data_IF_206165388176
#
_entry.id   IF_206165388176
#
_cell.length_a   1.000
_cell.length_b   1.000
_cell.length_c   1.000
_cell.angle_alpha   90.00
_cell.angle_beta   90.00
_cell.angle_gamma   90.00
#
_symmetry.space_group_name_H-M   'P 1'
#
loop_
_entity.id
_entity.type
_entity.pdbx_description
1 polymer ?
#
# COMPACT_ATOMS: atom_id res chain seq x y z
N UNK A 1 -8.06 65.30 -14.09
CA UNK A 1 -7.16 64.75 -13.43
C UNK A 1 -7.88 63.77 -12.83
N UNK A 2 -7.63 62.09 -13.00
CA UNK A 2 -8.25 60.95 -12.48
C UNK A 2 -6.92 59.87 -12.12
N UNK A 3 -6.75 60.24 -10.94
CA UNK A 3 -5.77 59.44 -10.10
C UNK A 3 -5.76 57.92 -9.98
N UNK A 4 -5.46 57.40 -11.02
CA UNK A 4 -5.52 55.80 -10.59
C UNK A 4 -4.84 55.27 -10.14
N UNK A 5 -5.55 54.77 -8.81
CA UNK A 5 -4.72 54.18 -7.52
C UNK A 5 -4.18 52.46 -8.36
N UNK A 6 -2.75 52.15 -8.31
CA UNK A 6 -2.20 50.82 -8.31
C UNK A 6 -2.17 50.00 -6.94
N UNK A 7 -2.92 49.16 -7.13
CA UNK A 7 -2.97 48.23 -5.55
C UNK A 7 -1.66 47.23 -6.47
N UNK A 8 -0.49 46.95 -6.16
CA UNK A 8 0.45 46.32 -6.15
C UNK A 8 -0.15 44.91 -5.01
N UNK A 9 -0.38 43.97 -5.23
CA UNK A 9 -0.83 42.93 -4.22
C UNK A 9 0.77 41.96 -4.53
N UNK A 10 1.35 42.47 -3.77
CA UNK A 10 2.73 41.45 -3.07
C UNK A 10 2.43 40.11 -2.69
N UNK A 11 1.97 39.37 -3.59
CA UNK A 11 2.54 37.79 -3.18
C UNK A 11 3.64 37.62 -2.51
N UNK A 12 3.52 37.65 -1.14
CA UNK A 12 4.48 37.24 -0.24
C UNK A 12 4.52 35.54 -0.17
N UNK A 13 5.25 34.92 -1.54
CA UNK A 13 5.72 33.53 -1.07
C UNK A 13 6.18 33.50 0.32
N UNK A 14 5.91 32.63 1.07
CA UNK A 14 6.58 32.65 2.19
C UNK A 14 7.56 31.45 1.89
N UNK A 15 9.00 32.11 1.00
CA UNK A 15 10.11 30.48 1.25
C UNK A 15 10.52 30.12 2.83
N UNK A 16 9.76 29.04 3.19
CA UNK A 16 9.97 28.67 3.96
C UNK A 16 11.59 28.16 4.05
N UNK A 17 12.87 29.18 4.18
CA UNK A 17 14.07 29.05 4.37
C UNK A 17 14.48 27.54 5.42
N UNK A 18 13.97 26.30 4.84
CA UNK A 18 14.62 25.34 5.06
C UNK A 18 16.48 25.66 5.60
N UNK A 19 16.57 24.76 7.17
CA UNK A 19 18.09 24.91 7.52
C UNK A 19 18.72 24.34 6.44
N UNK A 20 20.37 24.06 7.27
CA UNK A 20 21.05 23.55 6.29
C UNK A 20 20.79 21.94 6.00
N UNK A 21 20.97 21.68 4.81
CA UNK A 21 20.62 19.88 4.36
C UNK A 21 21.45 18.94 5.35
N UNK A 22 20.78 18.25 5.60
CA UNK A 22 21.02 16.92 6.01
C UNK A 22 21.14 15.68 5.51
N UNK A 23 22.34 14.77 5.00
CA UNK A 23 22.51 13.77 4.37
C UNK A 23 22.87 12.06 4.96
N UNK A 24 22.20 11.28 4.94
CA UNK A 24 22.08 10.16 5.70
C UNK A 24 22.44 8.96 4.90
N UNK A 25 23.43 8.52 5.04
CA UNK A 25 24.04 6.77 4.38
C UNK A 25 23.63 5.94 5.52
N UNK A 26 23.04 4.64 4.86
CA UNK A 26 23.59 3.57 6.08
C UNK A 26 24.58 2.35 5.51
N UNK A 27 25.12 2.75 4.48
CA UNK A 27 26.34 2.20 4.05
C UNK A 27 27.66 3.08 4.09
N UNK A 28 27.70 4.14 3.98
CA UNK A 28 28.71 5.17 4.36
C UNK A 28 28.79 5.97 5.25
N UNK A 29 27.85 6.34 5.96
CA UNK A 29 27.45 6.97 6.81
C UNK A 29 28.18 6.47 8.42
N UNK A 30 28.23 7.83 9.20
CA UNK A 30 28.86 7.78 11.06
C UNK A 30 27.46 8.47 11.48
N UNK A 31 26.79 8.20 12.61
CA UNK A 31 26.05 8.80 13.41
C UNK A 31 26.60 9.71 14.66
N UNK A 32 28.05 9.89 14.34
CA UNK A 32 29.00 10.95 15.44
C UNK A 32 29.92 11.61 14.02
N UNK A 33 29.08 12.05 12.77
CA UNK A 33 29.36 12.69 11.77
C UNK A 33 28.39 14.19 11.96
N UNK A 34 28.78 15.26 11.30
CA UNK A 34 28.14 16.40 11.49
C UNK A 34 26.55 16.53 10.38
N UNK A 35 26.55 14.97 9.53
CA UNK A 35 25.26 15.42 8.64
C UNK A 35 25.46 15.62 7.07
N UNK A 36 26.60 16.32 6.91
CA UNK A 36 26.71 17.13 5.43
C UNK A 36 27.00 16.02 4.24
N UNK A 37 27.08 16.40 3.22
CA UNK A 37 26.81 15.22 2.39
C UNK A 37 28.30 14.47 2.13
N UNK A 38 29.34 15.03 2.97
CA UNK A 38 30.88 14.51 2.64
C UNK A 38 30.98 13.71 4.24
N UNK A 39 30.13 14.21 5.08
CA UNK A 39 30.03 13.01 6.30
C UNK A 39 28.89 13.10 6.56
N UNK A 40 27.95 12.04 6.33
CA UNK A 40 26.58 11.47 6.18
C UNK A 40 26.86 10.83 7.84
N UNK A 41 25.48 11.21 8.36
CA UNK A 41 24.92 10.54 8.84
C UNK A 41 24.59 8.81 9.19
N UNK A 42 24.44 7.88 9.50
CA UNK A 42 24.33 6.60 9.53
C UNK A 42 23.23 5.95 9.30
N UNK A 43 22.11 6.88 10.44
CA UNK A 43 20.68 6.71 10.59
C UNK A 43 20.04 7.55 10.55
N UNK A 44 18.52 7.57 10.08
CA UNK A 44 17.71 9.07 10.16
C UNK A 44 17.28 9.53 11.37
N UNK A 45 17.69 8.55 12.20
CA UNK A 45 17.17 9.02 13.89
C UNK A 45 18.43 10.20 14.28
N UNK A 46 19.14 10.18 13.89
CA UNK A 46 20.38 10.96 13.75
C UNK A 46 20.27 12.27 13.04
N UNK A 47 19.49 12.65 12.30
CA UNK A 47 19.11 13.86 11.71
C UNK A 47 17.84 14.64 12.64
N UNK A 48 17.94 15.45 12.39
CA UNK A 48 16.68 16.52 12.68
C UNK A 48 15.50 16.43 12.29
N UNK A 49 14.22 15.71 13.53
CA UNK A 49 13.07 15.92 12.99
C UNK A 49 12.32 16.76 12.73
N UNK A 50 12.50 18.16 13.15
CA UNK A 50 11.74 19.18 12.52
C UNK A 50 12.63 20.59 12.04
N UNK A 51 12.19 21.15 10.66
CA UNK A 51 12.08 22.18 10.26
C UNK A 51 13.71 21.69 9.27
N UNK A 52 13.64 20.58 8.67
CA UNK A 52 15.25 19.93 7.87
C UNK A 52 15.09 19.64 6.48
N UNK A 53 15.81 19.80 5.46
CA UNK A 53 15.72 19.03 4.37
C UNK A 53 16.56 18.00 5.07
N UNK A 54 16.47 16.47 4.72
CA UNK A 54 17.25 15.17 4.64
C UNK A 54 17.34 14.80 3.28
N UNK A 55 18.47 13.94 3.08
CA UNK A 55 18.60 13.75 1.33
C UNK A 55 19.05 12.07 2.51
N UNK A 56 18.63 11.38 1.75
CA UNK A 56 18.82 9.91 1.91
C UNK A 56 19.69 9.31 0.66
N UNK A 57 20.60 8.36 0.67
CA UNK A 57 21.58 7.97 -0.33
C UNK A 57 20.56 7.03 -1.07
N UNK A 58 20.84 7.23 -2.28
CA UNK A 58 20.30 6.15 -3.56
C UNK A 58 21.27 5.03 -3.53
N UNK A 59 20.79 3.80 -3.63
CA UNK A 59 21.24 2.77 -3.25
C UNK A 59 21.40 1.78 -1.84
N UNK A 60 21.14 2.61 -1.03
CA UNK A 60 21.04 2.47 0.79
C UNK A 60 19.45 1.94 1.06
N UNK A 61 19.39 0.62 1.83
CA UNK A 61 18.32 0.31 2.84
C UNK A 61 18.92 0.43 3.85
N UNK A 62 17.31 1.38 4.52
CA UNK A 62 17.43 1.91 5.98
C UNK A 62 16.55 1.04 6.50
N UNK A 63 17.02 -0.31 7.67
CA UNK A 63 16.29 -0.62 8.72
C UNK A 63 15.56 -0.30 9.61
N UNK A 64 13.92 0.02 9.15
CA UNK A 64 13.31 0.69 10.57
C UNK A 64 12.25 1.50 9.89
N UNK A 65 11.35 2.56 10.64
CA UNK A 65 10.46 3.70 10.29
C UNK A 65 10.91 4.72 10.46
N UNK A 66 10.47 5.93 9.60
CA UNK A 66 10.68 7.12 9.97
C UNK A 66 8.73 7.67 10.54
N UNK A 67 8.99 8.36 11.96
CA UNK A 67 8.23 9.24 12.51
C UNK A 67 8.04 10.15 13.16
N UNK A 68 7.26 10.94 13.35
CA UNK A 68 7.70 12.28 14.11
C UNK A 68 8.03 13.29 13.55
N UNK A 69 7.98 13.75 11.88
CA UNK A 69 8.90 14.42 11.67
C UNK A 69 7.83 15.80 11.28
N UNK A 70 8.53 16.77 11.27
CA UNK A 70 7.48 18.19 11.36
C UNK A 70 8.30 19.34 10.18
N UNK A 71 7.11 20.14 9.61
CA UNK A 71 7.67 20.78 8.53
C UNK A 71 9.16 20.03 7.71
N UNK A 72 9.24 19.11 7.54
CA UNK A 72 10.50 18.47 6.88
C UNK A 72 10.64 18.09 5.21
N UNK A 73 11.67 18.07 4.42
CA UNK A 73 11.56 17.50 3.26
C UNK A 73 12.38 16.21 3.41
N UNK A 74 11.83 15.05 3.20
CA UNK A 74 12.90 13.84 2.85
C UNK A 74 12.85 13.28 1.37
N UNK A 75 14.01 13.47 0.72
CA UNK A 75 14.38 13.01 -0.22
C UNK A 75 15.77 12.20 -0.59
N UNK A 76 15.73 12.10 -1.68
CA UNK A 76 17.19 11.26 -2.11
C UNK A 76 18.18 12.41 -2.53
N UNK A 77 19.35 11.79 -2.76
CA UNK A 77 20.53 11.83 -3.35
C UNK A 77 21.69 10.95 -4.00
N UNK A 78 22.66 11.29 -5.01
CA UNK A 78 23.32 10.73 -5.53
C UNK A 78 22.56 9.83 -6.27
N UNK A 79 23.25 8.46 -7.15
CA UNK A 79 22.35 8.13 -8.22
C UNK A 79 21.94 6.78 -7.74
N UNK A 80 21.27 6.22 -8.91
CA UNK A 80 20.97 4.61 -8.25
C UNK A 80 19.54 4.34 -8.43
N UNK A 81 19.08 3.41 -7.92
CA UNK A 81 17.80 2.87 -7.10
C UNK A 81 17.47 3.94 -5.85
N UNK A 82 16.10 3.84 -5.91
CA UNK A 82 15.43 4.96 -4.70
C UNK A 82 16.11 4.61 -3.28
N UNK A 83 16.28 4.81 -2.24
CA UNK A 83 16.61 4.69 -1.07
C UNK A 83 15.71 3.68 -0.68
N UNK A 84 15.40 2.99 0.17
CA UNK A 84 14.51 2.05 0.60
C UNK A 84 14.48 1.92 2.10
N UNK A 85 13.49 2.43 2.74
CA UNK A 85 12.92 1.96 4.26
C UNK A 85 12.18 0.80 4.37
N UNK A 86 12.68 -0.50 5.28
CA UNK A 86 12.45 -1.45 5.10
C UNK A 86 12.41 -1.92 6.00
N UNK A 87 11.30 -2.79 6.51
CA UNK A 87 10.62 -3.14 7.99
C UNK A 87 10.73 -4.73 7.53
N UNK A 88 11.35 -5.27 6.56
CA UNK A 88 11.69 -7.21 6.63
C UNK A 88 12.83 -7.29 7.63
N UNK A 89 12.52 -8.27 7.97
CA UNK A 89 13.44 -9.16 9.17
C UNK A 89 14.01 -10.46 8.04
N UNK A 90 14.96 -10.20 8.08
CA UNK A 90 15.69 -11.46 7.05
C UNK A 90 16.25 -12.18 7.68
N UNK A 91 15.88 -14.04 7.26
CA UNK A 91 16.42 -15.14 7.65
C UNK A 91 17.86 -15.06 6.95
N UNK A 92 19.30 -14.80 7.92
CA UNK A 92 20.50 -15.32 7.92
C UNK A 92 20.82 -16.41 8.10
N UNK A 93 20.62 -17.33 9.30
CA UNK A 93 20.80 -18.33 9.10
C UNK A 93 19.62 -19.82 8.65
N UNK A 94 19.81 -20.56 7.72
CA UNK A 94 18.84 -21.20 7.37
C UNK A 94 19.41 -22.47 8.23
N UNK A 95 20.16 -22.78 8.91
CA UNK A 95 20.31 -23.77 9.64
C UNK A 95 18.86 -23.70 11.31
N UNK A 96 18.48 -22.27 11.38
CA UNK A 96 17.54 -21.61 12.44
C UNK A 96 15.78 -22.43 12.12
N UNK A 97 15.72 -22.86 11.03
CA UNK A 97 15.08 -23.44 10.70
C UNK A 97 15.11 -24.88 11.67
N UNK A 98 13.79 -25.38 12.31
CA UNK A 98 13.71 -26.80 12.80
C UNK A 98 12.27 -27.25 12.12
N UNK A 99 12.73 -28.59 11.55
CA UNK A 99 11.57 -29.36 11.05
C UNK A 99 11.14 -29.61 12.32
N UNK A 100 9.83 -29.82 11.95
CA UNK A 100 8.42 -30.53 12.75
C UNK A 100 8.01 -31.88 12.05
N UNK A 101 6.79 -32.15 12.62
CA UNK A 101 6.01 -33.02 11.85
C UNK A 101 5.20 -32.51 10.84
N UNK A 102 4.99 -33.51 9.38
CA UNK A 102 4.03 -33.19 8.56
C UNK A 102 4.67 -32.01 7.67
N UNK A 103 5.98 -31.75 7.31
CA UNK A 103 6.62 -30.75 6.10
C UNK A 103 6.17 -29.56 6.80
N UNK A 104 5.61 -29.29 8.69
CA UNK A 104 5.81 -27.78 9.03
C UNK A 104 7.53 -27.96 9.20
N UNK A 105 7.63 -26.55 9.37
CA UNK A 105 9.34 -25.88 9.89
C UNK A 105 8.93 -24.70 10.91
N UNK A 106 9.83 -24.52 11.45
CA UNK A 106 9.34 -23.65 12.56
C UNK A 106 10.66 -22.70 12.78
N UNK A 107 10.68 -21.34 13.01
CA UNK A 107 11.49 -20.77 13.23
C UNK A 107 11.61 -19.66 14.50
N UNK A 108 12.59 -19.50 15.58
CA UNK A 108 12.14 -18.52 16.86
C UNK A 108 12.65 -17.45 16.19
N UNK A 109 11.46 -16.25 16.47
CA UNK A 109 11.86 -15.07 15.72
C UNK A 109 12.21 -13.94 16.70
N UNK A 110 12.36 -14.31 17.85
CA UNK A 110 13.22 -13.62 18.91
C UNK A 110 14.56 -13.97 19.07
N UNK A 111 15.45 -14.67 18.43
CA UNK A 111 16.67 -14.60 18.24
C UNK A 111 17.48 -13.85 16.90
N UNK A 112 17.96 -12.93 17.46
CA UNK A 112 18.55 -11.55 16.82
C UNK A 112 19.90 -12.38 15.76
N UNK A 113 20.24 -13.60 16.13
CA UNK A 113 21.71 -14.20 15.37
C UNK A 113 21.08 -14.69 14.35
N UNK A 114 19.86 -14.99 14.02
CA UNK A 114 19.04 -15.73 13.24
C UNK A 114 19.02 -15.00 12.14
N UNK A 115 18.93 -13.41 12.10
CA UNK A 115 18.23 -12.47 11.63
C UNK A 115 19.50 -11.34 10.84
N UNK A 116 19.17 -11.04 9.72
CA UNK A 116 19.81 -9.68 9.33
C UNK A 116 18.21 -8.28 8.81
N UNK A 117 18.36 -7.56 9.12
CA UNK A 117 17.72 -6.55 8.43
C UNK A 117 17.17 -5.68 9.92
N UNK A 118 15.57 -5.98 9.65
CA UNK A 118 14.85 -5.43 10.83
C UNK A 118 14.85 -6.11 11.79
N UNK A 119 15.46 -5.85 12.99
CA UNK A 119 14.48 -6.57 13.97
C UNK A 119 13.56 -6.32 14.97
N UNK A 120 12.63 -6.94 14.99
CA UNK A 120 11.54 -6.35 15.33
C UNK A 120 11.57 -7.30 16.55
N UNK A 121 10.66 -7.01 17.83
CA UNK A 121 10.81 -7.36 18.89
C UNK A 121 9.22 -7.61 19.51
N UNK A 122 8.91 -8.63 20.75
CA UNK A 122 7.54 -8.50 20.93
C UNK A 122 6.30 -8.40 19.76
N UNK A 123 5.10 -7.67 20.04
CA UNK A 123 4.20 -7.61 19.33
C UNK A 123 4.76 -7.17 17.69
N UNK A 124 5.65 -6.86 17.49
CA UNK A 124 6.01 -6.35 15.95
C UNK A 124 6.87 -7.58 15.15
N UNK A 125 6.33 -8.94 15.98
CA UNK A 125 6.71 -10.33 15.51
C UNK A 125 5.63 -10.77 15.07
N UNK A 126 4.50 -10.21 15.02
CA UNK A 126 3.50 -10.61 14.09
C UNK A 126 3.09 -10.23 12.34
N UNK A 127 3.77 -11.12 12.03
CA UNK A 127 4.19 -11.23 10.64
C UNK A 127 3.01 -11.16 10.25
N UNK A 128 2.83 -10.05 8.48
CA UNK A 128 2.09 -10.58 7.68
C UNK A 128 2.46 -10.58 6.47
N UNK A 129 3.76 -11.43 5.95
CA UNK A 129 3.66 -12.05 4.81
C UNK A 129 5.45 -12.58 5.03
N UNK A 130 5.06 -13.95 4.38
CA UNK A 130 6.63 -14.63 4.05
C UNK A 130 6.95 -14.34 2.58
N UNK A 131 8.13 -13.57 2.94
CA UNK A 131 8.76 -13.28 1.13
C UNK A 131 10.05 -13.95 1.13
N UNK A 132 10.29 -14.79 -0.58
CA UNK A 132 11.36 -14.99 -1.26
C UNK A 132 11.97 -13.82 -1.71
N UNK A 133 12.95 -13.19 -1.13
CA UNK A 133 13.83 -12.00 -1.99
C UNK A 133 14.44 -12.54 -3.36
N UNK A 134 15.15 -13.55 -2.89
CA UNK A 134 15.68 -13.74 -4.69
C UNK A 134 14.79 -14.66 -5.46
N UNK A 135 13.62 -14.77 -5.41
CA UNK A 135 12.90 -15.17 -6.10
C UNK A 135 11.49 -13.86 -6.79
N UNK A 136 11.56 -12.90 -5.93
CA UNK A 136 10.47 -11.63 -5.62
C UNK A 136 8.91 -12.57 -5.46
N UNK A 137 9.03 -13.42 -4.24
CA UNK A 137 7.81 -14.30 -4.63
C UNK A 137 7.10 -14.18 -3.25
N UNK A 138 6.12 -13.67 -2.95
CA UNK A 138 5.23 -14.13 -1.60
C UNK A 138 4.87 -15.09 -1.25
N UNK A 139 4.84 -15.73 -0.47
CA UNK A 139 4.35 -17.38 0.06
C UNK A 139 3.12 -17.31 0.78
N UNK A 140 2.41 -17.97 0.23
CA UNK A 140 0.76 -18.61 1.03
C UNK A 140 0.22 -17.58 1.99
N UNK A 141 -0.67 -17.82 2.68
CA UNK A 141 -1.25 -17.44 3.76
C UNK A 141 -1.00 -17.77 5.13
N UNK A 142 -1.47 -16.57 6.03
CA UNK A 142 -1.12 -16.61 7.00
C UNK A 142 -2.81 -16.91 7.91
N UNK A 143 -2.97 -18.01 8.45
CA UNK A 143 -3.67 -18.93 8.57
C UNK A 143 -3.80 -19.03 10.61
N UNK A 144 -4.69 -19.66 10.67
CA UNK A 144 -5.67 -18.71 11.98
C UNK A 144 -5.30 -19.58 13.20
N UNK A 145 -4.03 -20.99 12.68
CA UNK A 145 -4.21 -21.71 14.13
C UNK A 145 -3.11 -22.84 13.40
N UNK A 146 -2.68 -23.46 14.11
CA UNK A 146 -1.39 -24.11 13.92
C UNK A 146 -2.16 -25.07 12.93
N UNK A 147 -3.21 -26.39 12.71
CA UNK A 147 -4.16 -27.10 12.38
C UNK A 147 -4.71 -27.05 10.99
N UNK A 148 -4.32 -25.72 10.74
CA UNK A 148 -4.94 -25.16 9.68
C UNK A 148 -3.80 -24.63 8.21
N UNK A 149 -2.35 -25.20 8.60
CA UNK A 149 -1.44 -25.44 7.51
C UNK A 149 -1.55 -26.56 6.72
N UNK A 150 -2.48 -26.42 5.39
CA UNK A 150 -2.77 -27.32 4.62
C UNK A 150 -2.25 -27.32 3.21
N UNK A 151 -1.79 -26.02 3.18
CA UNK A 151 -0.99 -26.01 1.76
C UNK A 151 0.42 -25.26 2.36
N UNK A 152 0.98 -25.91 1.18
CA UNK A 152 2.72 -25.57 1.05
C UNK A 152 2.39 -23.98 1.00
N UNK A 153 3.19 -23.01 1.52
CA UNK A 153 3.44 -21.97 1.69
C UNK A 153 2.98 -21.21 2.87
N UNK A 154 2.02 -21.95 3.26
CA UNK A 154 0.93 -21.54 4.27
C UNK A 154 2.02 -21.04 5.99
N UNK A 155 1.68 -20.47 6.40
CA UNK A 155 2.29 -20.13 7.77
C UNK A 155 1.46 -19.47 8.83
N UNK A 156 1.76 -19.96 9.96
CA UNK A 156 1.24 -19.51 11.40
C UNK A 156 2.22 -18.97 12.28
N UNK A 157 1.79 -17.43 12.75
CA UNK A 157 2.74 -17.15 13.76
C UNK A 157 2.35 -17.70 15.11
N UNK A 158 3.03 -17.97 16.28
CA UNK A 158 2.37 -18.55 17.66
C UNK A 158 2.80 -17.03 18.56
N UNK A 159 1.37 -16.42 18.74
CA UNK A 159 0.67 -16.33 19.66
C UNK A 159 -0.96 -16.68 19.91
N UNK A 160 -1.24 -16.33 20.55
CA UNK A 160 -2.66 -17.16 20.95
C UNK A 160 -3.54 -15.92 20.44
N UNK A 161 -3.71 -16.19 18.96
CA UNK A 161 -4.59 -15.67 18.23
C UNK A 161 -5.82 -16.52 18.85
N UNK A 162 -5.97 -15.97 19.89
CA UNK A 162 -7.30 -16.56 20.23
C UNK A 162 -8.74 -16.65 19.60
N UNK A 163 -9.87 -16.96 19.78
CA UNK A 163 -10.84 -16.58 18.91
C UNK A 163 -11.58 -15.33 19.70
N UNK A 164 -11.28 -15.16 20.81
CA UNK A 164 -11.43 -13.71 21.55
C UNK A 164 -10.65 -12.51 21.37
N UNK A 165 -11.02 -11.47 21.34
CA UNK A 165 -10.75 -10.19 21.23
C UNK A 165 -9.24 -9.92 21.66
N UNK A 166 -8.23 -10.11 21.29
CA UNK A 166 -6.33 -10.12 21.74
C UNK A 166 -6.65 -8.92 22.35
N UNK A 167 -7.53 -8.55 23.48
CA UNK A 167 -7.02 -7.43 24.07
C UNK A 167 -5.89 -7.78 25.58
N UNK A 168 -5.10 -8.86 25.10
CA UNK A 168 -3.85 -9.41 25.72
C UNK A 168 -2.75 -8.57 24.84
N UNK A 169 -2.07 -7.61 25.72
CA UNK A 169 -1.28 -6.59 25.14
C UNK A 169 0.30 -7.23 25.55
N UNK A 170 0.10 -8.84 26.22
CA UNK A 170 1.54 -9.40 25.96
C UNK A 170 1.66 -10.12 25.37
N UNK A 171 1.23 -10.85 24.43
CA UNK A 171 1.56 -11.51 22.80
C UNK A 171 2.98 -11.03 22.96
N UNK A 172 3.75 -12.03 22.77
CA UNK A 172 5.07 -12.01 22.21
C UNK A 172 4.72 -13.58 20.85
N UNK A 173 4.99 -12.66 19.69
CA UNK A 173 4.92 -13.59 19.14
C UNK A 173 6.33 -14.15 18.73
N UNK A 174 6.41 -15.11 19.41
CA UNK A 174 7.63 -16.19 19.07
C UNK A 174 8.85 -16.85 17.93
N UNK A 175 7.13 -17.67 17.39
CA UNK A 175 7.10 -18.56 16.42
C UNK A 175 6.68 -18.71 15.45
N UNK A 176 7.42 -18.65 14.45
CA UNK A 176 6.68 -18.39 12.91
C UNK A 176 6.95 -20.30 12.28
N UNK A 177 5.79 -20.98 12.14
CA UNK A 177 5.64 -21.64 11.66
C UNK A 177 5.29 -21.65 10.22
N UNK A 178 5.85 -22.37 8.98
CA UNK A 178 5.88 -22.45 7.92
C UNK A 178 5.84 -23.92 7.34
N UNK A 179 4.39 -24.09 6.17
CA UNK A 179 4.39 -25.60 5.73
C UNK A 179 5.55 -25.61 4.68
N UNK A 180 6.44 -26.59 4.02
CA UNK A 180 7.14 -26.38 3.17
C UNK A 180 7.96 -28.38 3.23
N UNK A 181 7.91 -28.35 1.89
CA UNK A 181 8.72 -29.65 1.80
C UNK A 181 9.81 -30.27 2.21
N UNK A 182 10.59 -28.98 2.06
CA UNK A 182 12.20 -29.02 2.36
C UNK A 182 12.57 -27.14 3.01
N UNK A 183 13.96 -27.11 3.70
CA UNK A 183 13.75 -26.03 4.50
C UNK A 183 13.65 -25.13 4.01
N UNK A 184 12.89 -23.92 3.89
CA UNK A 184 12.09 -22.96 3.78
C UNK A 184 13.51 -22.11 2.67
N UNK A 185 14.83 -22.32 3.20
CA UNK A 185 15.82 -21.41 3.36
C UNK A 185 16.63 -22.44 2.47
N UNK A 186 16.53 -23.51 1.93
CA UNK A 186 17.00 -24.05 1.10
C UNK A 186 16.98 -23.64 -0.48
N UNK A 187 17.78 -23.93 -1.55
CA UNK A 187 17.85 -23.86 -3.06
C UNK A 187 18.14 -22.42 -3.08
N UNK A 188 18.89 -21.69 -2.51
CA UNK A 188 18.87 -20.64 -2.57
C UNK A 188 18.25 -19.53 -2.25
N UNK A 189 17.30 -19.89 -1.66
CA UNK A 189 15.71 -18.85 -1.04
C UNK A 189 16.54 -17.73 -0.13
N UNK A 190 16.15 -16.59 -0.42
CA UNK A 190 16.50 -15.51 0.86
C UNK A 190 14.95 -14.84 1.28
N UNK A 191 14.73 -16.23 2.45
CA UNK A 191 13.81 -15.62 3.20
C UNK A 191 13.63 -14.47 3.79
N UNK A 192 12.38 -14.04 3.75
CA UNK A 192 12.38 -12.52 4.78
C UNK A 192 10.84 -12.43 5.29
N UNK A 193 10.53 -12.14 6.06
CA UNK A 193 9.24 -11.42 6.85
C UNK A 193 8.98 -10.06 7.14
N UNK A 194 7.60 -9.58 6.57
CA UNK A 194 6.98 -8.25 6.98
C UNK A 194 6.76 -8.23 8.40
N UNK A 195 7.54 -7.09 9.18
CA UNK A 195 7.27 -7.08 10.44
C UNK A 195 5.97 -6.31 10.47
N UNK A 196 5.17 -6.35 11.45
CA UNK A 196 4.26 -5.21 12.59
C UNK A 196 4.81 -3.89 12.48
N UNK A 197 4.24 -2.57 11.94
CA UNK A 197 4.92 -1.59 11.94
C UNK A 197 3.98 -1.00 10.60
N UNK A 198 4.40 0.71 10.82
CA UNK A 198 4.39 1.19 9.68
C UNK A 198 5.34 1.92 9.12
N UNK A 199 5.37 1.83 7.79
CA UNK A 199 6.56 2.62 7.24
C UNK A 199 6.89 4.37 7.74
N UNK A 200 6.45 4.83 6.96
CA UNK A 200 6.33 6.16 7.55
C UNK A 200 4.68 6.98 8.31
N UNK A 201 4.94 7.25 8.93
CA UNK A 201 3.94 7.79 10.30
C UNK A 201 3.84 9.62 10.89
N UNK A 202 2.71 9.37 11.28
CA UNK A 202 3.20 10.61 12.23
C UNK A 202 3.62 12.23 11.67
N UNK A 203 3.60 12.29 10.22
CA UNK A 203 4.23 13.52 9.63
C UNK A 203 3.15 14.84 9.99
N UNK A 204 3.73 15.61 9.52
CA UNK A 204 3.27 17.28 9.84
C UNK A 204 3.56 18.10 8.66
N UNK A 205 3.27 18.61 7.91
CA UNK A 205 3.47 19.55 6.89
C UNK A 205 5.09 18.97 6.13
N UNK A 206 5.09 17.86 5.97
CA UNK A 206 6.07 17.18 5.03
C UNK A 206 6.06 17.19 3.53
N UNK A 207 7.04 16.98 3.02
CA UNK A 207 7.83 16.34 1.76
C UNK A 207 8.43 15.23 1.78
N UNK A 208 7.75 14.39 1.44
CA UNK A 208 8.70 12.97 0.93
C UNK A 208 8.81 12.76 -0.69
N UNK A 209 10.29 12.32 -1.15
CA UNK A 209 10.29 12.57 -2.53
C UNK A 209 11.02 11.40 -2.78
N UNK A 210 10.58 10.54 -3.68
CA UNK A 210 12.04 9.50 -4.48
C UNK A 210 12.49 8.60 -3.48
N UNK A 211 11.33 8.26 -2.29
CA UNK A 211 11.91 7.58 -1.49
C UNK A 211 11.09 5.77 -1.30
N UNK A 212 11.48 4.93 -1.46
CA UNK A 212 10.44 3.64 -1.44
C UNK A 212 10.39 2.99 -0.17
N UNK A 213 9.35 2.51 0.50
CA UNK A 213 8.73 1.99 1.45
C UNK A 213 8.63 0.24 1.25
N UNK A 214 9.13 -0.77 2.43
CA UNK A 214 8.88 -2.04 1.34
C UNK A 214 8.60 -3.09 2.92
N UNK A 215 7.77 -3.85 2.74
CA UNK A 215 7.76 -5.00 3.68
C UNK A 215 6.90 -4.59 5.04
N UNK A 216 6.34 -3.83 5.57
CA UNK A 216 5.87 -3.36 6.65
C UNK A 216 4.25 -4.10 6.76
N UNK A 217 3.80 -5.12 7.85
CA UNK A 217 3.12 -5.95 8.02
C UNK A 217 1.83 -5.14 8.72
N UNK A 218 1.91 -3.72 8.67
CA UNK A 218 0.98 -2.56 9.05
C UNK A 218 0.31 -1.79 7.87
N UNK A 219 0.68 -0.60 7.31
CA UNK A 219 1.08 0.45 6.56
C UNK A 219 2.24 0.77 6.32
N UNK A 220 2.06 1.51 4.42
CA UNK A 220 3.02 2.00 4.09
C UNK A 220 3.28 3.28 4.39
N UNK A 221 2.00 4.25 4.47
CA UNK A 221 2.73 5.48 4.90
C UNK A 221 0.87 5.65 5.78
N UNK A 222 1.04 5.94 7.39
CA UNK A 222 -0.06 6.79 7.72
C UNK A 222 0.32 7.86 8.42
N UNK A 223 -1.05 8.10 8.32
CA UNK A 223 -0.94 9.22 10.27
C UNK A 223 -0.53 10.69 10.20
N UNK A 224 -0.52 11.04 8.18
CA UNK A 224 -0.08 12.17 7.97
C UNK A 224 -0.88 13.42 7.78
N UNK A 225 -0.63 14.71 7.80
CA UNK A 225 -1.36 15.98 7.63
C UNK A 225 -0.31 16.71 7.10
N UNK A 226 -1.18 17.45 5.54
CA UNK A 226 -0.25 18.99 5.12
C UNK A 226 0.79 18.15 4.43
N UNK A 227 1.04 16.70 3.78
CA UNK A 227 1.99 16.45 3.30
C UNK A 227 1.61 16.36 1.96
N UNK A 228 2.87 15.91 1.57
CA UNK A 228 3.24 15.51 -0.22
C UNK A 228 3.97 14.49 -0.07
N UNK A 229 3.70 13.57 -0.79
CA UNK A 229 4.05 12.07 -1.21
C UNK A 229 4.51 11.71 -2.58
N UNK A 230 5.27 12.21 -3.14
CA UNK A 230 5.42 12.17 -4.83
C UNK A 230 6.81 11.10 -5.06
N UNK A 231 6.73 10.20 -5.50
CA UNK A 231 7.60 9.90 -6.62
C UNK A 231 8.06 8.52 -5.88
N UNK A 232 7.48 7.75 -4.61
CA UNK A 232 7.41 6.94 -3.94
C UNK A 232 7.47 6.04 -4.90
N UNK A 233 8.02 4.66 -4.11
CA UNK A 233 7.22 2.82 -4.89
C UNK A 233 6.97 2.65 -2.86
N UNK A 234 5.54 1.94 -2.80
CA UNK A 234 5.16 1.36 -1.75
C UNK A 234 5.02 0.24 -1.83
N UNK A 235 5.59 -1.32 -1.40
CA UNK A 235 5.50 -2.68 -2.32
C UNK A 235 5.55 -3.21 -0.77
N UNK A 236 4.55 -4.41 -0.87
CA UNK A 236 4.64 -5.55 0.15
C UNK A 236 4.30 -4.91 1.76
N UNK A 237 3.13 -4.43 1.75
CA UNK A 237 2.79 -4.00 2.61
C UNK A 237 1.57 -4.83 3.24
N UNK A 238 1.73 -5.36 4.24
CA UNK A 238 0.17 -5.36 5.64
C UNK A 238 0.00 -6.96 5.53
N UNK A 239 -0.50 -7.62 6.32
CA UNK A 239 -0.85 -8.75 6.47
C UNK A 239 -0.90 -8.76 7.81
N UNK A 240 -0.28 -8.10 8.63
CA UNK A 240 -0.14 -8.30 10.13
C UNK A 240 -1.76 -8.25 10.71
N UNK A 241 -1.91 -9.15 11.47
CA UNK A 241 -2.91 -8.63 12.81
C UNK A 241 -3.62 -7.71 13.41
N UNK A 242 -4.63 -7.42 13.53
CA UNK A 242 -5.44 -6.17 14.14
C UNK A 242 -5.60 -6.89 15.56
N UNK A 243 -4.70 -6.27 16.40
CA UNK A 243 -4.78 -6.72 17.55
C UNK A 243 -6.10 -6.02 18.46
N UNK A 244 -6.70 -6.79 18.69
CA UNK A 244 -7.82 -6.26 19.82
C UNK A 244 -9.03 -6.44 19.24
N UNK A 245 -8.93 -7.01 17.65
CA UNK A 245 -9.71 -7.70 16.45
C UNK A 245 -9.98 -8.92 16.31
N UNK A 246 -11.00 -9.92 16.11
CA UNK A 246 -11.06 -11.29 15.35
C UNK A 246 -9.70 -11.38 14.66
N UNK A 247 -9.12 -12.55 14.93
CA UNK A 247 -8.04 -12.67 13.54
C UNK A 247 -7.76 -12.50 12.13
N UNK A 248 -9.05 -12.93 11.55
CA UNK A 248 -9.24 -12.37 10.34
C UNK A 248 -9.83 -10.95 9.98
N UNK A 249 -9.08 -9.80 11.01
CA UNK A 249 -9.13 -8.33 11.01
C UNK A 249 -7.60 -8.11 10.47
N UNK A 250 -7.44 -7.91 9.43
CA UNK A 250 -5.92 -7.47 9.23
C UNK A 250 -5.54 -5.96 8.79
N UNK A 251 -4.66 -5.93 8.23
CA UNK A 251 -4.49 -4.35 8.25
C UNK A 251 -3.32 -4.05 6.83
N UNK A 252 -3.32 -3.41 5.91
CA UNK A 252 -2.56 -3.86 4.55
C UNK A 252 -2.67 -2.48 4.05
N UNK A 253 -3.03 -1.44 4.26
CA UNK A 253 -2.83 -0.22 3.56
C UNK A 253 -1.45 0.40 2.84
N UNK A 254 -1.75 0.55 1.18
CA UNK A 254 -0.22 1.45 1.22
C UNK A 254 -0.24 3.09 1.70
N UNK A 255 -0.94 3.97 1.51
CA UNK A 255 -0.94 5.01 1.99
C UNK A 255 -2.63 4.82 2.73
N UNK A 256 -2.96 5.17 4.02
CA UNK A 256 -3.71 5.51 5.00
C UNK A 256 -3.90 6.59 5.41
N UNK A 257 -5.38 6.91 4.88
CA UNK A 257 -5.74 8.90 5.28
C UNK A 257 -7.09 8.44 6.66
N UNK A 258 -6.55 8.56 7.62
CA UNK A 258 -7.56 7.99 8.65
C UNK A 258 -8.04 9.41 9.37
N UNK A 259 -9.31 9.87 9.21
CA UNK A 259 -9.84 10.76 10.07
C UNK A 259 -10.58 10.28 11.23
N UNK A 260 -11.16 10.96 12.18
CA UNK A 260 -11.47 10.85 13.70
C UNK A 260 -12.33 12.65 13.72
N UNK A 261 -13.05 12.52 14.98
CA UNK A 261 -13.40 13.56 15.62
C UNK A 261 -12.41 14.15 16.29
N UNK A 262 -11.29 13.46 16.43
CA UNK A 262 -10.38 14.04 17.05
C UNK A 262 -9.20 14.38 16.42
N UNK A 263 -9.01 13.70 15.38
CA UNK A 263 -8.23 14.03 14.16
C UNK A 263 -8.56 14.29 13.14
N UNK A 264 -8.48 15.77 12.62
CA UNK A 264 -8.69 15.67 11.04
C UNK A 264 -8.05 15.11 9.91
N UNK A 265 -8.45 14.67 9.07
CA UNK A 265 -7.62 14.42 7.74
C UNK A 265 -7.40 15.34 6.57
N UNK A 266 -6.61 16.08 6.31
CA UNK A 266 -6.44 17.18 4.89
C UNK A 266 -5.23 17.93 4.67
N UNK A 267 -5.30 18.14 3.48
CA UNK A 267 -4.04 18.83 3.09
C UNK A 267 -3.17 17.29 2.69
N UNK A 268 -3.38 15.99 2.33
CA UNK A 268 -2.78 15.61 1.95
C UNK A 268 -2.54 15.35 0.22
N UNK A 269 -0.95 15.71 -0.17
CA UNK A 269 -0.99 15.02 -1.73
C UNK A 269 -0.66 13.82 -1.98
N UNK A 270 -0.81 12.55 -2.63
CA UNK A 270 -0.12 11.70 -3.22
C UNK A 270 0.02 11.72 -4.74
N UNK A 271 0.99 11.86 -4.77
CA UNK A 271 1.34 11.76 -6.76
C UNK A 271 2.97 11.24 -7.42
N UNK A 272 2.41 10.70 -8.78
CA UNK A 272 2.90 9.92 -9.15
C UNK A 272 4.35 8.97 -8.47
N UNK A 273 2.71 7.88 -7.26
CA UNK A 273 3.70 6.95 -6.73
C UNK A 273 3.24 5.87 -7.34
N UNK A 274 4.21 4.69 -6.84
CA UNK A 274 3.67 2.97 -7.34
C UNK A 274 3.79 2.95 -6.15
N UNK A 275 2.46 1.91 -6.09
CA UNK A 275 1.95 1.48 -5.06
C UNK A 275 1.47 -0.46 -5.39
N UNK A 276 2.26 -1.23 -4.66
CA UNK A 276 2.46 -2.69 -4.96
C UNK A 276 2.27 -3.63 -4.29
N UNK A 277 1.07 -4.66 -4.60
CA UNK A 277 1.25 -6.17 -3.53
C UNK A 277 0.87 -5.79 -1.94
N UNK A 278 -0.33 -4.78 -1.99
CA UNK A 278 -0.86 -4.37 -0.44
C UNK A 278 -1.74 -5.74 0.11
N UNK A 279 -1.88 -5.88 1.34
CA UNK A 279 -2.58 -6.84 2.17
C UNK A 279 -4.25 -6.35 1.38
N UNK A 280 -4.45 -5.41 2.08
CA UNK A 280 -5.52 -4.33 2.13
C UNK A 280 -5.64 -3.50 0.49
N UNK A 281 -5.97 -2.04 0.98
CA UNK A 281 -6.15 -1.22 -0.12
C UNK A 281 -4.46 -0.59 -0.33
N UNK A 282 -4.80 0.15 -2.00
CA UNK A 282 -3.46 0.59 -2.23
C UNK A 282 -3.50 1.90 -1.70
N UNK A 283 -4.93 2.20 -1.93
CA UNK A 283 -4.32 3.72 -1.25
C UNK A 283 -5.75 3.40 -0.30
N UNK A 284 -6.61 4.70 0.89
CA UNK A 284 -7.62 4.73 1.44
C UNK A 284 -7.54 6.40 1.71
N UNK A 285 -8.84 6.87 2.15
CA UNK A 285 -9.37 7.74 2.70
C UNK A 285 -10.88 7.84 3.47
N UNK A 286 -10.45 7.40 4.74
CA UNK A 286 -11.22 6.66 5.57
C UNK A 286 -11.41 7.28 6.86
N UNK A 287 -12.42 6.63 7.80
CA UNK A 287 -12.99 7.28 9.35
C UNK A 287 -13.86 6.64 9.75
N UNK A 288 -14.36 6.77 11.01
CA UNK A 288 -15.22 6.23 11.76
C UNK A 288 -15.15 7.64 13.55
N UNK A 289 -15.77 7.93 13.78
CA UNK A 289 -16.08 9.05 14.85
C UNK A 289 -17.62 9.14 15.07
N UNK A 290 -17.45 9.68 16.49
CA UNK A 290 -19.25 10.11 17.51
C UNK A 290 -19.21 11.72 16.72
N UNK A 291 -18.42 12.01 16.35
CA UNK A 291 -18.61 14.00 16.18
C UNK A 291 -18.74 14.39 14.51
N UNK A 292 -18.55 15.27 14.15
CA UNK A 292 -18.92 15.59 12.95
C UNK A 292 -17.20 15.00 12.32
N UNK A 293 -17.45 14.51 10.84
CA UNK A 293 -16.06 14.34 10.79
C UNK A 293 -15.76 14.67 8.87
N UNK A 294 -14.94 15.63 8.95
CA UNK A 294 -14.39 16.40 7.16
C UNK A 294 -13.19 15.48 6.60
N UNK A 295 -13.03 15.70 5.95
CA UNK A 295 -11.72 14.71 4.94
C UNK A 295 -12.09 15.96 4.17
N UNK A 296 -10.70 16.55 4.00
CA UNK A 296 -10.64 18.25 3.51
C UNK A 296 -9.09 18.03 2.49
N UNK A 297 -9.40 18.44 0.95
CA UNK A 297 -8.51 18.27 0.34
C UNK A 297 -7.25 17.64 0.30
N UNK A 298 -7.70 16.11 -0.02
CA UNK A 298 -6.91 14.70 -0.13
C UNK A 298 -6.70 14.35 -1.32
N UNK A 299 -5.68 14.45 -2.30
CA UNK A 299 -5.27 13.95 -3.26
C UNK A 299 -4.59 12.99 -4.12
N UNK A 300 -5.15 11.84 -4.94
CA UNK A 300 -4.37 10.67 -5.29
C UNK A 300 -4.37 10.91 -6.56
N UNK A 301 -3.38 11.41 -7.23
CA UNK A 301 -2.85 11.87 -8.65
C UNK A 301 -2.28 11.43 -9.42
N UNK A 302 -2.02 10.65 -10.39
CA UNK A 302 -1.36 10.33 -11.19
C UNK A 302 -0.67 8.88 -10.71
N UNK A 303 -0.69 8.25 -9.93
CA UNK A 303 -0.52 7.46 -9.52
C UNK A 303 -0.91 5.57 -9.86
N UNK A 304 0.25 5.25 -9.72
CA UNK A 304 -0.10 3.44 -10.19
C UNK A 304 0.05 2.29 -8.80
N UNK A 305 -1.28 1.57 -9.06
CA UNK A 305 -1.42 0.40 -8.34
C UNK A 305 -1.14 -1.22 -8.97
N UNK A 306 -0.84 -1.65 -8.47
CA UNK A 306 -0.38 -2.96 -8.94
C UNK A 306 -0.29 -3.93 -7.68
N UNK A 307 -1.26 -5.35 -8.47
CA UNK A 307 -1.77 -6.59 -7.27
C UNK A 307 -2.01 -6.00 -6.04
N UNK A 308 -2.67 -4.63 -5.56
CA UNK A 308 -3.32 -4.63 -4.29
C UNK A 308 -4.15 -5.31 -4.21
N UNK A 309 -4.87 -5.41 -3.04
CA UNK A 309 -5.94 -5.98 -2.54
C UNK A 309 -7.33 -5.36 -3.49
N UNK A 310 -7.33 -3.80 -3.23
CA UNK A 310 -8.02 -2.56 -3.92
C UNK A 310 -7.28 -1.82 -4.17
N UNK A 311 -7.83 -1.38 -5.70
CA UNK A 311 -6.99 0.42 -5.74
C UNK A 311 -6.89 1.24 -4.58
N UNK A 312 -8.46 1.77 -4.08
CA UNK A 312 -8.84 2.75 -3.46
C UNK A 312 -10.17 2.12 -2.87
N UNK A 313 -9.87 2.12 -1.34
CA UNK A 313 -11.07 2.34 -0.46
C UNK A 313 -11.51 3.68 0.11
N UNK A 314 -12.49 4.08 -0.11
CA UNK A 314 -13.16 5.03 0.79
C UNK A 314 -14.45 5.24 1.65
N UNK A 315 -14.17 5.51 2.40
CA UNK A 315 -15.83 5.46 3.44
C UNK A 315 -15.20 6.58 4.74
N UNK A 316 -16.68 7.19 4.97
CA UNK A 316 -16.51 8.12 6.24
C UNK A 316 -17.53 8.06 7.08
N UNK A 317 -17.87 7.84 8.38
CA UNK A 317 -19.14 7.92 8.89
C UNK A 317 -19.08 8.15 9.94
N UNK A 318 -19.98 9.42 10.53
CA UNK A 318 -20.49 9.50 11.84
C UNK A 318 -21.10 8.73 12.48
N UNK A 319 -21.22 8.76 13.54
CA UNK A 319 -22.27 7.90 14.75
C UNK A 319 -23.34 8.97 15.29
N UNK A 320 -23.06 9.83 15.17
CA UNK A 320 -24.42 11.10 15.98
C UNK A 320 -23.89 12.29 15.30
N UNK A 321 -22.88 12.88 14.51
CA UNK A 321 -22.71 13.57 13.61
C UNK A 321 -22.78 14.22 12.17
N UNK A 322 -22.45 14.74 11.67
CA UNK A 322 -22.40 14.94 10.02
C UNK A 322 -21.32 14.27 9.55
N UNK A 323 -21.32 14.20 7.65
CA UNK A 323 -19.94 13.19 7.75
C UNK A 323 -19.72 13.65 5.86
N UNK A 324 -18.33 14.14 5.76
CA UNK A 324 -18.59 15.14 4.13
C UNK A 324 -16.60 14.52 3.68
N UNK A 325 -16.72 14.66 2.40
CA UNK A 325 -15.32 14.84 2.21
C UNK A 325 -15.51 16.34 1.26
N UNK A 326 -14.89 17.23 1.25
CA UNK A 326 -14.65 18.41 0.83
C UNK A 326 -12.87 18.61 -0.22
N UNK A 327 -13.08 18.81 -1.77
CA UNK A 327 -12.18 18.85 -2.40
C UNK A 327 -11.23 17.33 -2.51
N UNK A 328 -11.86 16.40 -2.63
CA UNK A 328 -11.53 15.13 -2.28
C UNK A 328 -11.00 14.42 -4.00
N UNK A 329 -10.24 14.17 -4.11
CA UNK A 329 -10.16 13.81 -5.25
C UNK A 329 -9.16 12.10 -5.24
N UNK A 330 -9.41 11.36 -6.13
CA UNK A 330 -8.70 10.48 -6.81
C UNK A 330 -8.94 10.38 -8.39
N UNK A 331 -7.87 10.74 -9.14
CA UNK A 331 -7.57 10.97 -10.60
C UNK A 331 -6.56 10.84 -11.21
N UNK A 332 -6.42 10.51 -12.38
CA UNK A 332 -5.59 10.47 -13.14
C UNK A 332 -4.91 8.55 -13.01
N UNK A 333 -4.96 7.91 -11.79
CA UNK A 333 -4.49 6.78 -11.38
C UNK A 333 -4.76 5.66 -12.46
N UNK A 334 -4.06 4.79 -12.26
CA UNK A 334 -3.53 3.67 -12.97
C UNK A 334 -3.48 2.49 -11.89
N UNK A 335 -4.99 1.10 -12.21
CA UNK A 335 -4.69 -0.08 -11.62
C UNK A 335 -4.62 -1.36 -12.11
N UNK A 336 -3.75 -2.30 -11.89
CA UNK A 336 -3.73 -3.60 -12.38
C UNK A 336 -3.88 -4.38 -11.66
N UNK A 337 -4.78 -5.36 -12.18
CA UNK A 337 -5.05 -6.82 -11.17
C UNK A 337 -5.39 -6.72 -9.79
N UNK A 338 -5.87 -5.94 -9.62
CA UNK A 338 -6.46 -5.43 -8.37
C UNK A 338 -7.25 -6.27 -7.77
N UNK A 339 -7.12 -7.45 -6.25
CA UNK A 339 -7.34 -7.76 -6.17
C UNK A 339 -6.98 -9.58 -6.44
N UNK A 340 -6.01 -9.67 -7.64
CA UNK A 340 -5.26 -10.80 -7.78
C UNK A 340 -3.86 -10.55 -7.12
N UNK A 341 -3.56 -10.42 -5.78
CA UNK A 341 -2.50 -10.63 -4.73
C UNK A 341 -2.06 -11.63 -4.38
N UNK A 342 -1.06 -12.14 -3.72
CA UNK A 342 -0.30 -13.22 -3.63
C UNK A 342 -0.68 -13.81 -2.27
N UNK A 343 -1.00 -12.92 -1.41
CA UNK A 343 -0.71 -12.85 0.27
C UNK A 343 -1.92 -12.54 1.17
N UNK A 344 -3.17 -12.02 0.28
CA UNK A 344 -4.93 -11.94 0.64
C UNK A 344 -5.62 -13.07 0.27
N UNK A 345 -6.37 -13.32 1.38
CA UNK A 345 -7.42 -14.11 0.57
C UNK A 345 -8.68 -13.81 -0.11
N UNK A 346 -8.58 -14.33 -1.14
CA UNK A 346 -9.88 -14.07 -2.23
C UNK A 346 -10.88 -13.74 -1.24
N UNK A 347 -11.59 -12.92 -1.87
CA UNK A 347 -12.68 -12.42 -1.12
C UNK A 347 -14.01 -11.88 -2.29
N UNK A 348 -14.98 -11.89 -2.35
CA UNK A 348 -16.06 -11.20 -3.43
C UNK A 348 -16.28 -9.85 -3.21
N UNK A 349 -14.79 -9.16 -2.33
CA UNK A 349 -14.92 -7.80 -2.01
C UNK A 349 -14.06 -7.31 -2.71
N UNK A 350 -12.97 -7.96 -3.42
CA UNK A 350 -11.78 -8.19 -3.85
C UNK A 350 -11.87 -7.00 -5.50
N UNK A 351 -11.79 -5.57 -5.62
CA UNK A 351 -11.98 -4.99 -6.94
C UNK A 351 -11.55 -3.87 -6.87
N UNK A 352 -11.53 -3.13 -7.94
CA UNK A 352 -10.56 -2.09 -7.89
C UNK A 352 -11.18 -0.88 -6.90
N UNK A 353 -12.02 -0.67 -6.73
CA UNK A 353 -12.89 0.29 -5.95
C UNK A 353 -13.60 -0.19 -4.34
N UNK A 354 -13.97 0.20 -3.74
CA UNK A 354 -14.18 -0.82 -2.18
C UNK A 354 -14.77 0.73 -1.42
N UNK A 355 -16.26 0.87 -1.40
CA UNK A 355 -17.17 1.43 -0.09
C UNK A 355 -17.35 0.84 0.67
N UNK A 356 -16.88 0.84 2.33
CA UNK A 356 -17.47 0.37 3.08
C UNK A 356 -17.97 1.19 3.90
N UNK A 357 -19.16 0.42 4.19
CA UNK A 357 -19.75 0.94 5.52
C UNK A 357 -20.46 2.21 5.17
N UNK A 358 -21.15 3.06 5.32
CA UNK A 358 -21.99 4.18 5.60
C UNK A 358 -23.08 4.72 5.04
N UNK A 359 -23.42 6.15 5.08
CA UNK A 359 -24.16 6.70 4.77
C UNK A 359 -23.59 7.19 3.14
N UNK A 360 -24.09 7.66 2.43
CA UNK A 360 -23.69 8.34 1.05
C UNK A 360 -23.19 9.50 1.62
N UNK A 361 -22.12 9.89 0.81
CA UNK A 361 -21.23 11.08 1.86
C UNK A 361 -20.99 12.29 0.06
N UNK A 362 -21.00 12.79 -0.06
CA UNK A 362 -20.95 13.75 -1.03
C UNK A 362 -19.18 14.37 -0.93
N UNK A 363 -18.45 15.36 -1.89
CA UNK A 363 -17.74 15.88 -1.90
C UNK A 363 -15.98 14.43 -2.39
N UNK A 364 -16.41 13.59 -2.95
CA UNK A 364 -15.22 12.86 -3.75
C UNK A 364 -15.43 12.98 -4.81
N UNK A 365 -14.69 12.92 -5.83
CA UNK A 365 -14.45 12.63 -7.04
C UNK A 365 -13.05 11.95 -7.41
N UNK A 366 -13.99 10.67 -8.05
CA UNK A 366 -12.83 9.64 -8.77
C UNK A 366 -12.70 9.62 -10.21
N UNK A 367 -12.02 10.20 -10.95
CA UNK A 367 -11.94 10.69 -12.37
C UNK A 367 -10.97 10.54 -13.09
N UNK A 368 -10.87 10.19 -14.06
CA UNK A 368 -10.19 9.92 -15.32
C UNK A 368 -9.01 8.64 -15.36
N UNK A 369 -9.53 7.72 -14.19
CA UNK A 369 -8.94 6.45 -13.78
C UNK A 369 -8.83 5.32 -14.89
N UNK A 370 -7.42 4.88 -15.05
CA UNK A 370 -7.50 2.91 -15.65
C UNK A 370 -7.39 2.20 -14.64
N UNK A 371 -8.46 1.18 -15.07
CA UNK A 371 -8.13 0.01 -14.05
C UNK A 371 -8.14 -1.04 -15.09
N UNK A 372 -7.15 -2.42 -14.93
CA UNK A 372 -7.29 -3.22 -15.68
C UNK A 372 -7.33 -4.50 -14.74
N UNK A 373 -8.32 -5.47 -15.57
CA UNK A 373 -8.07 -7.03 -14.70
C UNK A 373 -8.27 -7.10 -13.32
N UNK A 374 -9.43 -5.72 -13.25
CA UNK A 374 -10.28 -6.10 -11.78
C UNK A 374 -11.56 -5.92 -11.59
N UNK A 375 -12.38 -6.60 -10.65
CA UNK A 375 -13.74 -6.38 -10.80
C UNK A 375 -13.71 -4.57 -10.37
N UNK A 376 -14.76 -4.11 -10.91
CA UNK A 376 -14.68 -2.53 -10.35
C UNK A 376 -15.37 -2.22 -9.49
N UNK A 377 -16.26 -2.46 -8.87
CA UNK A 377 -16.89 -1.60 -7.35
C UNK A 377 -16.83 -3.08 -6.61
N UNK A 378 -16.84 -3.00 -4.98
CA UNK A 378 -17.71 -3.73 -4.06
C UNK A 378 -17.97 -2.32 -3.09
N UNK A 379 -19.25 -2.59 -3.06
CA UNK A 379 -19.74 -1.51 -2.40
C UNK A 379 -20.42 -1.98 -1.10
N UNK A 380 -21.18 -1.02 -0.38
CA UNK A 380 -22.14 -1.23 0.55
C UNK A 380 -23.05 0.20 0.43
N UNK A 381 -22.64 0.87 0.34
CA UNK A 381 -23.02 2.41 -0.29
C UNK A 381 -22.00 2.97 -1.50
N UNK A 382 -22.70 3.84 -2.41
CA UNK A 382 -22.07 4.26 -3.53
C UNK A 382 -21.92 6.10 -2.71
N UNK A 383 -20.69 6.70 -2.59
CA UNK A 383 -20.21 7.52 -2.30
C UNK A 383 -19.78 8.73 -3.03
N UNK A 384 -18.94 7.99 -3.77
CA UNK A 384 -17.94 8.94 -5.08
C UNK A 384 -18.97 9.71 -5.91
N UNK A 385 -18.59 10.72 -6.29
CA UNK A 385 -18.88 10.81 -7.88
C UNK A 385 -17.94 10.55 -8.52
N UNK A 386 -18.19 9.33 -9.95
CA UNK A 386 -17.75 9.09 -10.74
C UNK A 386 -17.83 9.74 -12.12
N UNK A 387 -16.43 10.04 -12.87
CA UNK A 387 -16.45 10.58 -14.23
C UNK A 387 -15.44 9.77 -14.97
N UNK A 388 -15.18 9.77 -16.34
CA UNK A 388 -14.54 9.63 -17.09
C UNK A 388 -13.55 8.82 -17.34
N UNK A 389 -13.53 7.55 -15.85
CA UNK A 389 -12.96 6.03 -16.11
C UNK A 389 -12.84 5.66 -16.87
N UNK A 390 -11.83 4.36 -17.19
CA UNK A 390 -11.70 3.63 -18.45
C UNK A 390 -11.60 2.17 -17.26
N UNK A 391 -12.41 1.19 -17.29
CA UNK A 391 -12.28 -0.18 -17.03
C UNK A 391 -12.21 -1.13 -18.02
N UNK A 392 -11.21 -2.09 -17.92
CA UNK A 392 -10.85 -3.31 -18.92
C UNK A 392 -11.35 -4.57 -17.06
N UNK A 393 -12.73 -5.07 -17.63
CA UNK A 393 -12.66 -6.07 -16.50
C UNK A 393 -12.95 -8.01 -17.60
N UNK A 394 -12.25 -8.58 -16.82
CA UNK A 394 -12.38 -10.35 -17.36
C UNK A 394 -14.34 -10.75 -17.20
N UNK A 395 -13.98 -11.75 -17.91
CA UNK A 395 -15.74 -11.94 -18.24
C UNK A 395 -15.90 -12.81 -16.61
N UNK A 396 -14.91 -13.41 -16.44
CA UNK A 396 -15.49 -14.03 -14.75
C UNK A 396 -15.43 -12.90 -13.24
N UNK A 397 -15.04 -11.92 -13.58
CA UNK A 397 -15.29 -11.11 -12.76
C UNK A 397 -16.65 -10.21 -12.42
N UNK A 398 -16.76 -9.37 -11.49
CA UNK A 398 -18.37 -8.80 -11.19
C UNK A 398 -17.94 -7.36 -11.54
N UNK A 399 -18.78 -6.64 -11.99
CA UNK A 399 -19.16 -5.16 -12.23
C UNK A 399 -19.12 -4.31 -10.90
N UNK A 400 -20.29 -4.76 -10.23
CA UNK A 400 -20.38 -4.48 -8.87
C UNK A 400 -21.32 -5.46 -7.88
N UNK A 401 -20.40 -5.88 -7.11
CA UNK A 401 -20.87 -6.77 -5.83
C UNK A 401 -20.99 -5.62 -4.59
N UNK A 402 -22.41 -6.12 -3.69
CA UNK A 402 -22.59 -5.82 -2.23
C UNK A 402 -22.78 -6.81 -1.89
N UNK A 403 -22.00 -7.23 -0.85
CA UNK A 403 -21.88 -8.15 0.45
C UNK A 403 -23.29 -8.51 1.35
N UNK A 404 -23.97 -7.55 1.41
CA UNK A 404 -25.27 -7.44 2.15
C UNK A 404 -26.36 -7.75 1.07
N UNK A 405 -26.50 -7.89 -0.08
CA UNK A 405 -27.08 -7.62 -1.02
C UNK A 405 -26.89 -8.43 -2.24
N UNK A 406 -26.00 -9.94 -2.20
CA UNK A 406 -25.71 -10.85 -3.10
C UNK A 406 -26.51 -10.71 -4.59
N UNK A 407 -27.77 -10.73 -4.51
CA UNK A 407 -28.91 -10.57 -5.11
C UNK A 407 -28.84 -9.75 -6.20
N UNK A 408 -27.96 -8.23 -6.03
CA UNK A 408 -28.03 -7.24 -6.81
C UNK A 408 -27.02 -7.05 -7.65
N UNK A 409 -25.82 -8.28 -7.37
CA UNK A 409 -24.75 -8.29 -8.08
C UNK A 409 -24.25 -8.50 -9.91
N UNK A 410 -23.55 -7.65 -10.07
CA UNK A 410 -23.47 -7.35 -11.80
C UNK A 410 -22.54 -8.05 -12.04
N UNK A 411 -22.50 -9.29 -12.59
CA UNK A 411 -21.81 -10.26 -13.52
C UNK A 411 -20.87 -9.65 -14.61
N UNK A 412 -19.63 -9.36 -15.07
CA UNK A 412 -19.38 -8.90 -16.56
C UNK A 412 -19.93 -9.98 -17.93
N UNK A 413 -20.52 -11.04 -17.28
CA UNK A 413 -20.64 -11.95 -18.37
C UNK A 413 -21.96 -12.20 -18.73
N UNK A 414 -22.53 -11.23 -17.56
CA UNK A 414 -24.45 -11.16 -17.63
C UNK A 414 -24.70 -10.61 -18.95
N UNK A 415 -26.34 -11.03 -19.13
CA UNK A 415 -26.33 -9.85 -20.39
C UNK A 415 -26.62 -7.99 -19.67
N UNK A 416 -26.57 -7.42 -20.50
CA UNK A 416 -26.85 -5.83 -20.51
C UNK A 416 -25.82 -5.47 -18.75
N UNK A 417 -24.52 -6.38 -18.70
CA UNK A 417 -24.03 -6.05 -17.58
C UNK A 417 -23.31 -3.98 -17.77
N UNK A 418 -22.97 -3.88 -19.00
CA UNK A 418 -22.31 -2.85 -18.88
C UNK A 418 -23.67 -1.17 -18.68
N UNK A 419 -24.61 -1.39 -19.31
CA UNK A 419 -26.00 -0.98 -18.98
C UNK A 419 -26.22 -0.41 -17.69
N UNK A 420 -26.34 -1.82 -17.07
CA UNK A 420 -26.49 -2.22 -15.71
C UNK A 420 -25.70 -1.13 -14.81
N UNK A 421 -24.55 -1.23 -15.23
CA UNK A 421 -23.23 -0.33 -14.53
C UNK A 421 -22.85 0.83 -14.74
N UNK A 422 -23.57 1.44 -15.78
CA UNK A 422 -23.49 2.72 -16.28
C UNK A 422 -25.24 3.21 -15.07
N UNK A 423 -26.27 2.57 -15.47
CA UNK A 423 -27.24 2.72 -14.65
C UNK A 423 -26.44 3.14 -12.90
N UNK A 424 -25.94 2.06 -12.47
CA UNK A 424 -25.48 2.20 -10.84
C UNK A 424 -24.93 3.32 -10.52
N UNK A 425 -23.23 3.28 -12.18
CA UNK A 425 -22.55 4.88 -11.19
C UNK A 425 -23.43 6.25 -12.04
N UNK A 426 -24.73 6.14 -12.39
CA UNK A 426 -25.18 7.30 -13.07
C UNK A 426 -24.85 8.18 -13.56
N UNK A 427 -23.46 7.91 -14.25
CA UNK A 427 -23.19 8.51 -15.53
C UNK A 427 -23.11 7.68 -16.62
N UNK A 428 -22.63 8.17 -17.90
CA UNK A 428 -22.48 7.91 -19.04
C UNK A 428 -20.90 8.03 -19.72
N UNK A 429 -19.74 8.67 -18.73
CA UNK A 429 -18.97 9.21 -19.00
C UNK A 429 -17.66 8.44 -18.88
N UNK A 430 -18.19 7.43 -18.24
CA UNK A 430 -17.36 5.72 -17.82
C UNK A 430 -17.12 4.99 -18.76
N UNK A 431 -15.94 4.35 -19.44
CA UNK A 431 -16.11 3.28 -20.56
C UNK A 431 -15.73 2.35 -19.39
N UNK A 432 -16.32 1.24 -19.97
CA UNK A 432 -16.31 -0.03 -19.47
C UNK A 432 -16.31 -1.56 -20.63
N UNK A 433 -14.89 -2.16 -20.87
CA UNK A 433 -14.58 -2.79 -21.50
C UNK A 433 -14.55 -4.41 -20.95
N UNK A 434 -15.09 -5.47 -21.53
CA UNK A 434 -14.83 -6.60 -21.30
C UNK A 434 -13.70 -7.29 -22.15
N UNK A 435 -12.62 -7.71 -21.36
CA UNK A 435 -11.36 -8.16 -21.71
C UNK A 435 -11.30 -9.82 -21.51
N UNK A 436 -10.32 -10.57 -21.98
CA UNK A 436 -10.04 -11.60 -21.91
C UNK A 436 -8.42 -11.64 -21.25
N UNK A 437 -8.45 -12.64 -19.89
CA UNK A 437 -7.60 -12.44 -18.97
C UNK A 437 -6.17 -12.83 -19.68
N UNK A 438 -5.88 -13.77 -21.19
CA UNK A 438 -4.64 -14.03 -21.80
C UNK A 438 -4.79 -12.68 -22.57
N UNK A 439 -5.14 -11.76 -22.62
CA UNK A 439 -5.17 -10.51 -23.56
C UNK A 439 -4.45 -9.86 -23.40
N UNK A 440 -2.41 -10.41 -23.07
CA UNK A 440 -1.44 -9.45 -23.18
C UNK A 440 -0.98 -8.79 -24.31
N UNK A 441 -1.44 -8.90 -26.04
CA UNK A 441 -0.69 -8.31 -26.70
C UNK A 441 -1.50 -6.47 -26.45
N UNK A 442 -2.95 -6.78 -25.96
CA UNK A 442 -3.61 -5.66 -25.68
C UNK A 442 -3.11 -4.97 -24.43
N UNK A 443 -3.09 -5.32 -23.59
CA UNK A 443 -2.39 -4.77 -22.34
C UNK A 443 -0.94 -4.23 -22.47
N UNK A 444 -0.19 -5.43 -23.42
CA UNK A 444 0.97 -4.58 -23.98
C UNK A 444 1.25 -3.19 -24.65
N UNK A 445 0.35 -3.15 -25.35
CA UNK A 445 -0.32 -1.68 -26.06
C UNK A 445 -0.41 -0.68 -25.45
N UNK A 446 -1.22 -0.67 -24.54
CA UNK A 446 -1.90 0.28 -23.57
C UNK A 446 -1.32 0.64 -22.36
N UNK A 447 0.03 -0.40 -22.14
CA UNK A 447 1.00 -0.03 -21.54
C UNK A 447 2.21 0.81 -21.76
N UNK A 448 2.67 -0.10 -23.25
CA UNK A 448 3.69 0.90 -24.12
C UNK A 448 3.31 2.70 -24.87
N UNK A 449 1.98 2.38 -24.75
CA UNK A 449 1.13 3.65 -25.61
C UNK A 449 1.12 4.81 -24.42
N UNK A 450 0.44 4.34 -22.91
CA UNK A 450 0.11 5.39 -22.16
C UNK A 450 0.72 5.21 -20.71
N UNK A 451 1.73 4.30 -20.21
CA UNK A 451 2.05 4.06 -19.26
C UNK A 451 4.14 4.23 -19.06
N UNK A 452 3.96 5.22 -19.61
CA UNK A 452 5.63 5.48 -19.92
C UNK A 452 6.60 5.63 -17.72
N UNK A 453 7.42 4.62 -17.63
CA UNK A 453 7.81 5.09 -17.10
C UNK A 453 7.87 3.97 -15.70
N UNK A 454 6.46 3.48 -16.00
CA UNK A 454 6.08 2.07 -14.97
C UNK A 454 6.15 0.67 -15.68
N UNK A 455 6.30 0.94 -16.87
CA UNK A 455 6.48 -0.45 -17.81
C UNK A 455 6.91 -1.85 -16.65
N UNK A 456 8.10 -1.76 -16.87
CA UNK A 456 8.91 -2.50 -16.02
C UNK A 456 8.11 -3.40 -14.47
N UNK A 457 7.81 -2.15 -14.22
CA UNK A 457 7.09 -3.14 -12.50
C UNK A 457 5.86 -3.35 -12.42
N UNK A 458 5.65 -2.83 -13.60
CA UNK A 458 3.34 -3.55 -14.62
C UNK A 458 3.80 -5.04 -14.71
N UNK A 459 5.23 -5.42 -15.92
CA UNK A 459 5.11 -6.23 -16.63
C UNK A 459 5.66 -7.38 -15.23
N UNK A 460 6.81 -7.12 -14.62
CA UNK A 460 7.35 -7.92 -13.54
C UNK A 460 6.33 -8.70 -12.61
N UNK A 461 5.57 -7.20 -11.82
CA UNK A 461 4.69 -7.79 -10.71
C UNK A 461 3.34 -8.70 -11.25
N UNK A 462 2.67 -8.15 -12.67
CA UNK A 462 1.60 -8.92 -13.50
C UNK A 462 2.55 -10.21 -14.09
N UNK A 463 3.53 -10.45 -13.97
CA UNK A 463 4.32 -11.61 -14.65
C UNK A 463 3.65 -11.39 -16.23
N UNK A 464 3.62 -10.24 -16.83
CA UNK A 464 3.54 -10.20 -18.42
C UNK A 464 4.43 -10.77 -19.31
N UNK A 465 4.64 -11.70 -20.17
CA UNK A 465 5.46 -11.94 -20.82
C UNK A 465 6.26 -11.64 -21.86
N UNK A 466 7.43 -11.58 -22.06
CA UNK A 466 8.76 -10.59 -22.45
C UNK A 466 8.31 -11.16 -24.13
N UNK A 467 8.51 -9.70 -24.84
CA UNK A 467 7.71 -9.11 -25.84
C UNK A 467 7.93 -10.36 -27.03
N UNK A 468 9.51 -10.72 -26.77
CA UNK A 468 9.65 -11.47 -27.92
C UNK A 468 9.11 -12.88 -27.56
N UNK A 469 8.17 -13.62 -26.84
CA UNK A 469 7.71 -14.41 -26.54
C UNK A 469 6.23 -14.23 -26.93
N UNK A 470 5.80 -13.34 -26.65
CA UNK A 470 4.40 -12.45 -27.42
C UNK A 470 3.91 -12.40 -28.97
N UNK A 471 4.90 -11.99 -29.09
CA UNK A 471 5.51 -12.07 -30.61
C UNK A 471 5.80 -13.51 -31.47
N UNK A 472 6.22 -14.68 -31.16
CA UNK A 472 5.94 -16.01 -31.25
C UNK A 472 4.97 -16.63 -30.92
N UNK A 473 3.46 -15.96 -29.72
CA UNK A 473 2.44 -16.52 -29.87
C UNK A 473 1.23 -16.07 -30.83
N UNK A 474 1.32 -15.42 -31.76
CA UNK A 474 1.10 -14.90 -32.79
C UNK A 474 0.88 -15.38 -33.82
N UNK A 475 1.99 -16.81 -33.89
CA UNK A 475 1.91 -17.15 -35.04
C UNK A 475 1.44 -18.69 -34.76
N UNK A 476 0.69 -19.28 -33.96
CA UNK A 476 -0.14 -20.18 -33.61
C UNK A 476 -1.70 -19.95 -32.86
#
# INVERSE_FOLDING_TARGET
MKFALLHILALAACACAFGKPYYVSSSGGSDSNDGSEAAPFKTIAAAPSENAEIFLKRGDVFYGAISGFKNCKIGAYGEGAKPVICGLKIVKNPAAWERLANDVWRIDLTKPENFDGYFAEGKRNNIGAVYDMAKDKVYGHLVTRYNALNAYGDFWVSGEVSRVNVQDKSENFRYLYFRSKENPSSGGAKIAFSTSGVGISNLENCEVDSVAVKGFGVHGVARAWGCKFRNMDVDLIGGSVQLGYPHWVRLGNGFEFWVSDKRPCSNNLVEGCTVSRTYDCGATIQGIGDGDMLIENVKFVGNTFIRCRQAFEHFVRSRKGTAKYSDCEFSSNRSFEAGENEFSTPEARDAALLSYEGKPVSGLLVKDNFFWGSSVYSNQTHTAKMESNTFYVFGDQYLVFNRYKPEAAIFADSENAVEKMRAFLGNDTDKIFIADRGDFSLLDRIISERFKGSEADIRRICKIPEKSLLESLRFW
#
